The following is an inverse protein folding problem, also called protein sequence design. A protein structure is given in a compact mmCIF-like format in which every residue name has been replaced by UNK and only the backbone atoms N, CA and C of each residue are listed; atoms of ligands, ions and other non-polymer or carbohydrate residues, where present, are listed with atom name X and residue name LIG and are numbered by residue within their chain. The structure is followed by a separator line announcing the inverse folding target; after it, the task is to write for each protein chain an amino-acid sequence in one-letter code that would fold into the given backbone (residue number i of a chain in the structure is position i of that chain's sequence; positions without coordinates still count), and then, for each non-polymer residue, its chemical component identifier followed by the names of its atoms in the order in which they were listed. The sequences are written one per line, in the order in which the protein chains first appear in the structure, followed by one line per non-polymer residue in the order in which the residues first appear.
data_IF_644088060962
#
_entry.id   IF_644088060962
#
_cell.length_a   1.000
_cell.length_b   1.000
_cell.length_c   1.000
_cell.angle_alpha   90.00
_cell.angle_beta   90.00
_cell.angle_gamma   90.00
#
_symmetry.space_group_name_H-M   'P 1'
#
loop_
_entity.id
_entity.type
_entity.pdbx_description
1 polymer ?
#
# COMPACT_ATOMS: atom_id res chain seq x y z
N UNK A 1 -0.40 12.99 16.21
CA UNK A 1 -2.30 13.51 16.57
C UNK A 1 -3.59 12.50 15.47
N UNK A 2 -4.71 12.03 16.04
CA UNK A 2 -5.41 11.51 15.17
C UNK A 2 -6.14 12.76 15.00
N UNK A 3 -6.32 12.85 13.99
CA UNK A 3 -7.76 13.60 13.00
C UNK A 3 -8.49 12.90 12.12
N UNK A 4 -9.24 13.32 11.54
CA UNK A 4 -10.90 12.73 10.91
C UNK A 4 -11.44 13.94 10.08
N UNK A 5 -11.48 13.02 8.88
CA UNK A 5 -12.06 13.91 7.92
C UNK A 5 -13.44 12.87 7.71
N UNK A 6 -14.69 13.56 7.93
CA UNK A 6 -15.65 13.13 7.04
C UNK A 6 -16.11 12.33 6.86
N UNK A 7 -15.60 10.95 6.98
CA UNK A 7 -16.27 9.60 6.93
C UNK A 7 -14.78 8.80 5.68
N UNK A 8 -13.94 9.96 5.85
CA UNK A 8 -13.39 9.89 4.32
C UNK A 8 -11.70 9.74 4.39
N UNK A 9 -11.25 9.94 5.37
CA UNK A 9 -9.88 9.49 5.88
C UNK A 9 -9.65 9.61 7.15
N UNK A 10 -8.83 8.44 7.89
CA UNK A 10 -8.71 8.09 8.82
C UNK A 10 -7.16 8.21 9.30
N UNK A 11 -6.15 9.40 9.70
CA UNK A 11 -4.68 9.47 10.05
C UNK A 11 -4.42 9.09 11.59
N UNK A 12 -3.58 7.78 11.50
CA UNK A 12 -3.04 7.86 12.96
C UNK A 12 -1.48 7.38 12.68
N UNK A 13 -1.02 8.62 13.32
CA UNK A 13 0.42 8.67 13.78
C UNK A 13 1.26 7.57 14.72
N UNK A 14 2.00 6.80 13.92
CA UNK A 14 2.46 5.81 14.90
C UNK A 14 3.81 6.16 16.05
N UNK A 15 4.13 7.01 15.96
CA UNK A 15 4.77 8.29 17.15
C UNK A 15 3.75 8.10 18.45
N UNK A 16 2.58 7.85 18.49
CA UNK A 16 1.93 7.74 19.38
C UNK A 16 1.28 6.79 19.60
N UNK A 17 1.29 5.67 18.93
CA UNK A 17 1.30 4.05 19.13
C UNK A 17 2.64 3.55 20.40
N UNK A 18 3.40 4.24 20.18
CA UNK A 18 4.71 3.94 20.88
C UNK A 18 4.43 3.96 22.76
N UNK A 19 3.45 5.02 22.92
CA UNK A 19 2.95 5.29 24.45
C UNK A 19 1.49 4.16 24.70
N UNK A 20 0.89 3.57 23.68
CA UNK A 20 -0.30 2.94 23.97
C UNK A 20 -0.26 1.45 23.89
N UNK A 21 0.73 0.75 23.25
CA UNK A 21 0.95 -0.16 23.53
C UNK A 21 2.49 -0.71 23.08
N UNK A 22 3.01 -1.42 23.71
CA UNK A 22 4.61 -1.66 23.67
C UNK A 22 4.53 -2.56 22.61
N UNK A 23 3.29 -4.17 22.27
CA UNK A 23 3.97 -5.35 21.80
C UNK A 23 3.55 -4.83 20.56
N UNK A 24 3.34 -3.41 20.00
CA UNK A 24 3.07 -3.05 18.04
C UNK A 24 4.36 -2.54 18.22
N UNK A 25 5.74 -3.78 18.54
CA UNK A 25 7.08 -3.67 18.42
C UNK A 25 7.35 -3.11 16.66
N UNK A 26 8.65 -2.37 16.62
CA UNK A 26 8.73 -1.45 15.74
C UNK A 26 8.83 -2.44 14.35
N UNK A 27 8.03 -2.71 12.95
CA UNK A 27 8.24 -3.05 12.01
C UNK A 27 9.94 -3.37 11.41
N UNK A 28 10.40 -4.02 11.42
CA UNK A 28 12.10 -3.82 11.16
C UNK A 28 12.28 -2.97 9.95
N UNK A 29 12.09 -1.79 9.92
CA UNK A 29 12.08 -1.07 8.70
C UNK A 29 13.02 -1.75 7.75
N UNK A 30 14.54 -1.88 8.24
CA UNK A 30 15.63 -2.38 7.67
C UNK A 30 15.13 -3.44 6.58
N UNK A 31 14.61 -4.39 7.54
CA UNK A 31 14.13 -5.66 7.05
C UNK A 31 13.42 -5.51 5.68
N UNK A 32 11.95 -4.67 5.80
CA UNK A 32 11.19 -4.47 4.90
C UNK A 32 12.06 -3.74 3.50
N UNK A 33 12.89 -2.56 4.05
CA UNK A 33 13.41 -1.92 3.10
C UNK A 33 14.80 -2.56 2.06
N UNK A 34 14.96 -3.08 2.42
CA UNK A 34 15.86 -4.41 1.88
C UNK A 34 14.94 -5.32 0.92
N UNK A 35 14.39 -5.76 1.25
CA UNK A 35 13.43 -6.80 0.83
C UNK A 35 12.50 -5.47 -0.72
N UNK A 36 12.07 -4.44 -0.15
CA UNK A 36 11.73 -3.83 -1.31
C UNK A 36 12.72 -3.43 -2.34
N UNK A 37 14.04 -2.90 -1.67
CA UNK A 37 14.95 -2.65 -2.97
C UNK A 37 15.24 -3.63 -4.16
N UNK A 38 15.37 -5.21 -3.30
CA UNK A 38 15.74 -6.47 -3.54
C UNK A 38 14.34 -6.44 -5.04
N UNK A 39 13.31 -6.70 -4.41
CA UNK A 39 12.03 -6.47 -5.39
C UNK A 39 11.92 -6.01 -6.38
N UNK A 40 12.09 -4.45 -6.30
CA UNK A 40 12.04 -3.23 -7.57
C UNK A 40 13.64 -3.50 -8.04
N UNK A 41 14.36 -4.01 -7.88
CA UNK A 41 15.67 -4.51 -8.82
C UNK A 41 15.41 -5.29 -9.60
N UNK A 42 14.95 -6.48 -9.15
CA UNK A 42 13.95 -7.53 -9.95
C UNK A 42 12.93 -8.03 -10.47
N UNK A 43 12.17 -6.85 -10.63
CA UNK A 43 10.57 -6.39 -10.64
C UNK A 43 10.73 -5.23 -11.65
N UNK A 44 10.02 -5.75 -12.84
CA UNK A 44 9.64 -4.47 -13.73
C UNK A 44 9.24 -3.28 -12.59
N UNK A 45 8.71 -2.52 -13.14
CA UNK A 45 7.72 -1.30 -12.35
C UNK A 45 7.14 -0.78 -13.99
N UNK A 46 5.70 -0.94 -13.76
CA UNK A 46 4.74 0.30 -14.44
C UNK A 46 5.27 1.56 -14.72
N UNK A 47 5.76 2.64 -15.55
CA UNK A 47 6.26 3.66 -16.02
C UNK A 47 4.70 4.18 -16.03
N UNK A 48 4.47 5.61 -15.36
CA UNK A 48 3.38 6.55 -15.35
C UNK A 48 3.18 6.43 -16.72
N UNK A 49 1.81 6.57 -17.43
CA UNK A 49 1.83 6.39 -18.68
C UNK A 49 2.57 7.92 -19.42
N UNK A 50 1.89 8.88 -18.86
CA UNK A 50 1.58 10.15 -19.71
C UNK A 50 2.23 11.62 -19.28
N UNK A 51 2.24 12.19 -18.47
CA UNK A 51 2.74 13.34 -18.11
C UNK A 51 3.90 14.11 -18.19
N UNK A 52 5.02 12.62 -17.43
CA UNK A 52 6.35 13.31 -17.38
C UNK A 52 7.38 12.45 -18.65
N UNK A 53 7.29 12.59 -19.87
CA UNK A 53 8.32 12.26 -20.71
C UNK A 53 9.60 12.53 -20.52
N UNK A 54 9.59 13.96 -19.76
CA UNK A 54 11.14 14.70 -19.37
C UNK A 54 11.88 13.65 -18.61
N UNK A 55 11.13 12.84 -17.84
CA UNK A 55 12.18 11.96 -16.35
C UNK A 55 12.98 11.68 -17.27
N UNK A 56 14.16 11.40 -18.02
CA UNK A 56 15.34 11.40 -18.26
C UNK A 56 15.86 10.45 -17.47
N UNK A 57 15.14 8.91 -16.96
CA UNK A 57 16.51 8.01 -16.15
C UNK A 57 17.70 8.40 -16.27
N UNK A 58 18.76 8.76 -15.72
CA UNK A 58 20.66 9.41 -15.87
C UNK A 58 20.96 8.35 -15.39
N UNK A 59 20.88 7.54 -14.77
CA UNK A 59 21.72 6.67 -13.64
C UNK A 59 21.16 4.86 -13.75
N UNK A 60 22.06 4.30 -14.24
CA UNK A 60 21.82 2.80 -13.59
C UNK A 60 21.32 2.60 -12.30
N UNK A 61 20.62 2.12 -11.91
CA UNK A 61 19.29 1.84 -10.56
C UNK A 61 18.55 3.09 -10.13
N UNK A 62 18.27 4.21 -11.17
CA UNK A 62 17.20 4.79 -11.13
C UNK A 62 15.91 3.97 -11.74
N UNK A 63 14.90 3.93 -10.52
CA UNK A 63 14.03 3.24 -10.98
C UNK A 63 12.80 4.26 -10.26
N UNK A 64 11.34 4.59 -11.26
CA UNK A 64 10.24 4.62 -10.85
C UNK A 64 9.23 4.23 -11.62
N UNK A 65 8.36 4.43 -10.73
CA UNK A 65 6.94 2.78 -11.11
C UNK A 65 6.62 2.74 -10.12
N UNK A 66 5.32 1.81 -10.66
CA UNK A 66 4.19 1.37 -9.80
C UNK A 66 3.82 -0.43 -10.25
N UNK A 67 3.89 -1.23 -9.04
CA UNK A 67 3.11 -2.37 -9.32
C UNK A 67 2.22 -2.89 -8.68
N UNK A 68 1.51 -3.52 -8.49
CA UNK A 68 0.51 -4.35 -7.94
C UNK A 68 0.47 -5.74 -7.39
N UNK A 69 0.98 -5.71 -6.70
CA UNK A 69 0.63 -7.15 -5.83
C UNK A 69 -0.14 -7.93 -5.36
N UNK A 70 -0.41 -9.23 -5.61
CA UNK A 70 -1.40 -10.17 -5.09
C UNK A 70 -1.45 -10.30 -3.44
N UNK A 71 -1.74 -10.43 -2.61
CA UNK A 71 -1.23 -10.67 -1.42
C UNK A 71 -2.30 -11.99 -0.75
N UNK A 72 -3.09 -12.39 -1.81
CA UNK A 72 -4.00 -13.24 -0.79
C UNK A 72 -3.56 -14.69 -1.91
N UNK A 73 -3.15 -14.55 -2.98
CA UNK A 73 -3.37 -15.82 -3.88
C UNK A 73 -2.06 -15.58 -4.71
N UNK A 74 -1.71 -17.06 -5.65
CA UNK A 74 -0.57 -16.66 -6.61
C UNK A 74 -1.12 -16.41 -7.84
N UNK A 75 -0.49 -15.55 -8.60
CA UNK A 75 -0.94 -14.86 -10.01
C UNK A 75 0.23 -15.71 -10.89
N UNK A 76 0.25 -15.42 -12.50
CA UNK A 76 1.03 -15.69 -13.85
C UNK A 76 2.33 -15.06 -13.31
N UNK A 77 2.31 -13.82 -12.72
CA UNK A 77 3.46 -13.40 -12.81
C UNK A 77 4.36 -13.56 -11.12
N UNK A 78 3.19 -14.01 -10.30
CA UNK A 78 3.65 -14.17 -8.79
C UNK A 78 3.36 -15.74 -8.19
N UNK A 79 4.04 -16.61 -9.12
CA UNK A 79 3.95 -18.11 -8.56
C UNK A 79 5.62 -18.71 -8.35
N UNK A 80 6.06 -19.84 -8.37
CA UNK A 80 7.02 -20.68 -7.98
C UNK A 80 7.31 -21.10 -9.03
N UNK A 81 6.61 -20.35 -10.29
CA UNK A 81 7.94 -20.78 -11.75
C UNK A 81 7.75 -19.48 -12.27
N UNK A 82 7.46 -18.18 -11.90
CA UNK A 82 7.39 -17.11 -12.01
C UNK A 82 8.97 -16.44 -11.89
N UNK A 83 9.97 -16.23 -12.58
CA UNK A 83 11.08 -15.42 -12.16
C UNK A 83 11.13 -14.63 -11.18
N UNK A 84 10.29 -13.55 -10.59
CA UNK A 84 10.35 -12.83 -9.87
C UNK A 84 9.44 -13.21 -8.46
N UNK A 85 9.73 -14.79 -8.53
CA UNK A 85 9.04 -15.37 -7.36
C UNK A 85 9.91 -14.93 -6.23
N UNK A 86 11.06 -15.02 -6.04
CA UNK A 86 12.43 -15.03 -5.16
C UNK A 86 12.94 -14.15 -4.34
N UNK A 87 12.69 -12.78 -5.30
CA UNK A 87 12.17 -11.65 -4.61
C UNK A 87 10.72 -11.24 -4.14
N UNK A 88 9.92 -11.45 -4.61
CA UNK A 88 8.31 -11.57 -3.92
C UNK A 88 8.04 -12.07 -3.16
N UNK A 89 8.90 -13.53 -2.80
CA UNK A 89 8.41 -14.03 -1.26
C UNK A 89 8.83 -13.43 0.16
N UNK A 90 10.40 -12.81 -0.26
CA UNK A 90 10.89 -12.97 0.86
C UNK A 90 10.18 -11.11 1.23
N UNK A 91 9.54 -10.09 0.26
CA UNK A 91 8.77 -9.08 0.71
C UNK A 91 7.73 -9.04 1.09
N UNK A 92 7.14 -9.81 0.85
CA UNK A 92 5.64 -11.03 1.44
C UNK A 92 5.45 -10.92 3.02
N UNK A 93 6.97 -11.62 3.12
CA UNK A 93 7.69 -12.05 4.55
C UNK A 93 7.46 -10.69 5.22
N UNK A 94 8.63 -9.73 4.28
CA UNK A 94 9.10 -8.52 5.05
C UNK A 94 7.77 -7.20 5.71
N UNK A 95 6.62 -7.71 4.64
CA UNK A 95 5.48 -7.34 4.54
C UNK A 95 4.92 -7.45 5.97
N UNK A 96 4.52 -8.63 6.48
CA UNK A 96 3.69 -9.15 7.24
C UNK A 96 3.55 -8.63 8.65
N UNK A 97 4.57 -7.89 9.48
CA UNK A 97 4.18 -7.10 10.22
C UNK A 97 3.48 -5.91 10.64
N UNK A 98 3.88 -5.15 9.19
CA UNK A 98 2.85 -4.12 8.87
C UNK A 98 1.41 -4.29 8.40
N UNK A 99 1.06 -5.81 7.72
CA UNK A 99 -0.17 -6.04 7.31
C UNK A 99 -0.68 -6.20 8.12
N UNK A 100 0.02 -6.78 9.43
CA UNK A 100 -0.90 -7.06 10.77
C UNK A 100 -1.30 -6.10 11.53
N UNK A 101 -0.71 -5.26 11.62
CA UNK A 101 -1.24 -3.51 12.47
C UNK A 101 -1.47 -2.60 11.17
N UNK A 102 -1.42 -2.80 10.13
CA UNK A 102 -2.63 -2.54 9.58
C UNK A 102 -3.85 -2.51 9.52
N UNK A 103 -3.96 -4.01 9.62
CA UNK A 103 -5.62 -5.08 9.57
C UNK A 103 -6.18 -4.34 11.41
N UNK A 104 -5.05 -4.72 12.31
CA UNK A 104 -6.19 -4.44 13.74
C UNK A 104 -6.25 -3.05 13.77
N UNK A 105 -5.74 -1.88 12.48
CA UNK A 105 -6.11 -0.64 12.53
C UNK A 105 -7.07 -0.38 12.04
N UNK A 106 -7.15 -0.94 10.79
CA UNK A 106 -8.52 -1.37 9.80
C UNK A 106 -10.18 -1.91 10.72
N UNK A 107 -9.33 -2.90 11.29
CA UNK A 107 -10.74 -3.25 12.18
C UNK A 107 -10.94 -2.48 13.71
N UNK A 108 -10.24 -1.73 13.73
CA UNK A 108 -10.74 -0.74 15.11
C UNK A 108 -11.52 0.22 14.31
N UNK A 109 -11.35 0.70 13.10
CA UNK A 109 -11.81 1.84 12.75
C UNK A 109 -12.83 1.50 11.90
N UNK A 110 -13.23 0.56 10.87
CA UNK A 110 -13.87 -0.12 9.85
C UNK A 110 -14.18 -1.51 10.41
N UNK A 111 -15.21 -1.47 11.23
CA UNK A 111 -14.81 -3.17 12.02
C UNK A 111 -16.18 -4.04 10.46
N UNK A 112 -16.67 -2.92 10.33
CA UNK A 112 -17.58 -3.67 9.54
C UNK A 112 -17.29 -4.52 8.02
N UNK A 113 -16.66 -3.65 7.64
CA UNK A 113 -15.38 -3.32 6.06
C UNK A 113 -14.03 -5.05 6.47
N UNK A 114 -13.68 -4.57 7.49
CA UNK A 114 -13.07 -5.55 7.76
C UNK A 114 -13.81 -6.96 7.85
N UNK A 115 -14.76 -7.29 8.56
CA UNK A 115 -15.21 -8.65 8.53
C UNK A 115 -15.91 -8.80 7.43
N UNK A 116 -16.16 -8.03 6.49
CA UNK A 116 -16.87 -8.25 5.11
C UNK A 116 -15.44 -8.70 4.34
N UNK A 117 -14.43 -7.99 4.44
CA UNK A 117 -13.15 -8.35 3.54
C UNK A 117 -12.85 -10.22 4.14
N UNK A 118 -13.04 -10.26 5.10
CA UNK A 118 -12.48 -11.26 5.61
C UNK A 118 -13.44 -12.43 5.52
N UNK A 119 -14.68 -12.33 5.52
CA UNK A 119 -15.82 -13.75 4.88
C UNK A 119 -15.27 -13.37 3.00
N UNK A 120 -14.74 -12.46 2.26
CA UNK A 120 -14.65 -12.75 1.36
C UNK A 120 -13.48 -13.43 1.23
N UNK A 121 -12.41 -13.24 1.39
CA UNK A 121 -11.07 -14.07 1.99
C UNK A 121 -11.13 -15.41 1.74
N UNK A 122 -12.12 -15.85 3.37
CA UNK A 122 -12.47 -17.24 3.40
C UNK A 122 -13.09 -17.65 2.32
N UNK A 123 -14.09 -17.22 1.73
CA UNK A 123 -14.96 -17.54 0.46
C UNK A 123 -13.82 -18.11 -0.37
N UNK A 124 -13.17 -16.88 -0.50
CA UNK A 124 -12.27 -17.18 -2.15
C UNK A 124 -10.94 -18.47 -2.02
N UNK A 125 -10.34 -18.62 -0.83
CA UNK A 125 -9.49 -19.45 -0.52
C UNK A 125 -10.05 -20.98 -0.26
N UNK A 126 -11.42 -20.40 0.56
CA UNK A 126 -11.97 -22.16 0.77
C UNK A 126 -12.73 -22.72 -0.08
N UNK A 127 -13.51 -21.85 -0.38
CA UNK A 127 -14.68 -22.19 -1.76
C UNK A 127 -14.83 -22.13 -3.29
N UNK A 128 -13.61 -21.84 -3.26
CA UNK A 128 -12.71 -21.77 -4.99
C UNK A 128 -12.87 -22.64 -5.55
N UNK A 129 -13.76 -23.27 -6.90
CA UNK A 129 -13.22 -24.13 -7.47
C UNK A 129 -12.66 -23.53 -8.97
N UNK A 130 -11.51 -23.66 -9.93
CA UNK A 130 -10.73 -24.60 -9.07
C UNK A 130 -10.25 -23.87 -7.97
N UNK A 131 -9.07 -25.01 -6.62
CA UNK A 131 -8.77 -24.19 -5.96
C UNK A 131 -7.64 -23.11 -6.10
N UNK A 132 -7.62 -21.77 -5.38
CA UNK A 132 -6.76 -20.72 -5.23
C UNK A 132 -5.92 -21.15 -4.56
N UNK A 133 -4.48 -21.42 -5.17
CA UNK A 133 -3.39 -21.52 -4.52
C UNK A 133 -2.67 -20.01 -3.81
N UNK A 134 -2.76 -20.57 -2.28
CA UNK A 134 -2.64 -19.58 -1.77
C UNK A 134 -1.03 -19.12 -1.57
N UNK A 135 -0.52 -18.00 -0.98
CA UNK A 135 0.55 -17.29 -0.88
C UNK A 135 1.85 -18.15 0.78
N UNK A 136 2.25 -19.16 0.09
CA UNK A 136 3.02 -19.37 1.47
C UNK A 136 3.04 -19.31 3.15
N UNK A 137 3.22 -17.52 2.33
CA UNK A 137 3.72 -16.92 4.25
C UNK A 137 2.57 -16.54 4.63
N UNK A 138 1.17 -16.51 3.84
CA UNK A 138 0.16 -16.11 4.75
C UNK A 138 -0.66 -17.15 5.47
N UNK A 139 -0.36 -16.92 6.49
CA UNK A 139 -1.61 -17.97 7.70
C UNK A 139 -3.21 -17.62 7.69
N UNK A 140 -3.57 -18.24 7.02
CA UNK A 140 -5.39 -17.46 7.59
C UNK A 140 -5.26 -17.37 8.87
N UNK A 141 -4.73 -16.19 9.74
CA UNK A 141 -4.57 -15.98 11.11
C UNK A 141 -5.82 -14.75 10.57
N UNK A 142 -6.49 -14.57 11.90
CA UNK A 142 -7.88 -13.34 12.13
C UNK A 142 -7.24 -12.13 11.69
N UNK A 143 -6.78 -11.79 10.88
CA UNK A 143 -6.13 -10.31 10.19
C UNK A 143 -5.51 -10.30 9.15
N UNK A 144 -6.00 -11.04 8.05
CA UNK A 144 -5.93 -11.07 6.23
C UNK A 144 -7.10 -10.37 5.80
N UNK A 145 -7.17 -8.79 5.87
CA UNK A 145 -8.30 -8.13 5.11
C UNK A 145 -8.08 -7.44 3.69
N UNK A 146 -6.67 -7.62 3.72
CA UNK A 146 -5.95 -6.83 2.23
C UNK A 146 -5.97 -8.00 1.32
N UNK A 147 -6.61 -7.52 0.08
CA UNK A 147 -6.18 -8.89 -0.90
C UNK A 147 -5.18 -8.57 -1.78
N UNK A 148 -5.00 -7.21 -2.24
CA UNK A 148 -3.74 -6.52 -3.00
C UNK A 148 -3.05 -5.28 -2.30
N UNK A 149 -1.36 -5.25 -2.92
CA UNK A 149 -0.51 -3.98 -2.60
C UNK A 149 -0.61 -3.34 -3.62
N UNK A 150 -0.74 -2.11 -3.75
CA UNK A 150 0.44 -1.17 -4.57
C UNK A 150 1.19 -0.86 -4.14
N UNK A 151 2.35 -1.10 -4.64
CA UNK A 151 3.84 -0.67 -4.64
C UNK A 151 4.44 0.74 -5.48
N UNK A 152 4.43 1.55 -5.10
CA UNK A 152 5.18 2.82 -6.15
C UNK A 152 6.29 2.96 -5.47
N UNK A 153 7.69 3.38 -6.25
CA UNK A 153 8.50 3.87 -5.49
C UNK A 153 9.37 4.87 -6.59
N UNK A 154 10.03 5.69 -6.13
CA UNK A 154 10.51 6.79 -6.52
C UNK A 154 12.09 6.49 -5.83
N UNK A 155 12.83 5.71 -6.59
CA UNK A 155 14.67 5.76 -6.42
C UNK A 155 15.33 6.86 -7.42
N UNK A 156 14.59 7.66 -7.49
CA UNK A 156 15.33 8.50 -8.70
C UNK A 156 15.71 9.69 -7.67
N UNK A 157 17.36 10.00 -8.34
CA UNK A 157 17.70 11.73 -8.28
C UNK A 157 17.02 12.60 -8.53
N UNK A 158 16.07 12.41 -9.66
CA UNK A 158 15.14 13.38 -9.80
C UNK A 158 13.83 12.96 -9.56
N UNK A 159 13.45 14.77 -8.85
CA UNK A 159 11.80 15.10 -8.10
C UNK A 159 11.16 14.49 -8.57
N UNK A 160 9.96 13.40 -8.07
CA UNK A 160 8.42 13.07 -9.10
C UNK A 160 7.43 12.45 -8.42
N UNK A 161 6.35 12.66 -8.40
CA UNK A 161 5.43 12.50 -7.40
C UNK A 161 5.47 11.07 -7.33
N UNK A 162 4.76 10.33 -6.22
CA UNK A 162 4.31 8.70 -6.02
C UNK A 162 3.03 8.57 -6.83
N UNK A 163 2.74 8.07 -7.73
CA UNK A 163 1.69 7.85 -8.43
C UNK A 163 0.72 7.63 -7.37
N UNK A 164 -0.76 8.23 -7.30
CA UNK A 164 -1.74 7.91 -6.59
C UNK A 164 -3.45 7.78 -7.20
N UNK A 165 -4.02 6.57 -6.65
CA UNK A 165 -5.82 6.57 -7.24
C UNK A 165 -5.98 5.11 -6.31
N UNK A 166 -7.06 5.39 -5.97
CA UNK A 166 -7.89 4.42 -5.49
C UNK A 166 -8.34 3.67 -6.54
N UNK A 167 -7.88 3.93 -7.63
CA UNK A 167 -8.27 2.90 -9.21
C UNK A 167 -7.39 2.28 -9.46
N UNK A 168 -7.14 1.16 -9.25
CA UNK A 168 -6.54 -0.08 -10.34
C UNK A 168 -6.92 -0.69 -10.56
N UNK A 169 -6.71 -0.76 -12.12
CA UNK A 169 -7.45 -2.29 -12.78
C UNK A 169 -6.47 -3.29 -12.64
N UNK A 170 -6.53 -4.32 -11.98
CA UNK A 170 -5.99 -5.52 -11.94
C UNK A 170 -6.31 -6.33 -13.36
N UNK A 171 -5.64 -7.48 -13.80
CA UNK A 171 -6.27 -8.22 -14.64
C UNK A 171 -6.80 -9.36 -13.41
N UNK A 172 -7.83 -9.70 -13.87
CA UNK A 172 -8.25 -10.93 -12.58
C UNK A 172 -7.86 -12.11 -13.87
N UNK A 173 -7.57 -13.21 -12.90
CA UNK A 173 -7.24 -14.82 -13.48
C UNK A 173 -7.88 -15.19 -15.21
N UNK A 174 -9.07 -14.43 -15.05
CA UNK A 174 -9.53 -14.63 -16.44
C UNK A 174 -9.35 -13.83 -17.20
N UNK A 175 -8.87 -13.12 -17.39
CA UNK A 175 -8.26 -12.16 -17.73
C UNK A 175 -9.15 -10.87 -18.22
N UNK A 176 -10.18 -10.88 -17.71
CA UNK A 176 -10.76 -9.66 -17.06
C UNK A 176 -10.36 -8.16 -16.38
N UNK A 177 -10.09 -7.27 -17.13
CA UNK A 177 -9.87 -6.12 -15.81
C UNK A 177 -10.88 -5.61 -15.09
N UNK A 178 -11.08 -5.92 -14.44
CA UNK A 178 -11.83 -5.51 -12.86
C UNK A 178 -11.06 -4.36 -12.38
N UNK A 179 -11.71 -2.90 -12.20
CA UNK A 179 -11.62 -2.22 -11.08
C UNK A 179 -11.05 -3.08 -10.00
N UNK A 180 -10.26 -3.31 -9.55
CA UNK A 180 -9.28 -3.43 -8.04
C UNK A 180 -8.85 -1.90 -7.44
N UNK A 181 -9.97 -1.26 -7.72
CA UNK A 181 -10.34 -0.11 -6.39
C UNK A 181 -10.87 -1.19 -5.61
N UNK A 182 -10.06 -1.23 -4.33
CA UNK A 182 -10.58 -1.74 -3.22
C UNK A 182 -11.21 -0.59 -2.79
N UNK A 183 -12.52 -1.02 -2.11
CA UNK A 183 -13.34 0.24 -1.15
C UNK A 183 -12.65 0.88 -0.64
N UNK A 184 -11.42 0.37 0.48
CA UNK A 184 -10.43 1.24 1.17
C UNK A 184 -8.98 0.95 1.07
N UNK A 185 -8.07 2.42 0.73
CA UNK A 185 -6.91 1.94 0.95
C UNK A 185 -6.21 2.46 2.31
N UNK A 186 -5.03 1.66 2.84
CA UNK A 186 -4.05 1.88 3.91
C UNK A 186 -3.60 2.22 2.67
N UNK A 187 -2.95 3.78 3.59
CA UNK A 187 -1.54 4.21 2.62
C UNK A 187 -0.10 4.04 3.60
N UNK A 188 0.91 3.55 3.47
CA UNK A 188 2.51 3.83 4.14
C UNK A 188 3.27 3.83 3.54
N UNK A 189 4.49 4.33 4.13
CA UNK A 189 5.39 4.55 3.60
C UNK A 189 6.88 4.02 4.50
N UNK A 190 7.97 3.64 3.29
CA UNK A 190 9.30 3.52 4.10
C UNK A 190 10.47 3.95 3.16
N UNK A 191 11.49 3.80 3.66
CA UNK A 191 12.49 4.92 2.91
C UNK A 191 13.07 6.15 3.55
N UNK A 192 14.12 6.41 2.87
CA UNK A 192 14.52 8.16 3.54
C UNK A 192 14.13 9.43 3.52
N UNK A 193 13.31 9.14 2.21
CA UNK A 193 12.41 10.75 1.85
C UNK A 193 10.88 10.86 2.90
N UNK A 194 10.91 11.95 2.86
CA UNK A 194 9.73 12.02 3.52
C UNK A 194 8.50 13.20 3.34
N UNK A 195 8.33 12.27 2.35
CA UNK A 195 6.86 12.46 1.26
C UNK A 195 6.03 13.42 1.83
N UNK A 196 5.56 14.27 1.30
CA UNK A 196 4.15 14.87 1.89
C UNK A 196 3.16 14.55 1.05
N UNK A 197 2.42 14.23 1.20
CA UNK A 197 1.29 13.45 0.92
C UNK A 197 -0.09 15.13 0.84
N UNK A 198 -1.02 14.94 -0.01
CA UNK A 198 -1.61 15.79 -0.43
C UNK A 198 -2.89 14.85 -0.80
N UNK A 199 -3.84 15.79 -0.33
CA UNK A 199 -5.48 15.33 -0.83
C UNK A 199 -6.22 16.49 -1.63
N UNK A 200 -6.10 16.33 -2.83
CA UNK A 200 -6.46 17.93 -3.81
C UNK A 200 -8.14 17.68 -3.32
N UNK A 201 -8.47 18.34 -3.65
CA UNK A 201 -9.76 19.08 -3.06
C UNK A 201 -10.61 18.30 -2.01
N UNK A 202 -9.53 17.68 -1.11
CA UNK A 202 -9.99 17.57 0.46
C UNK A 202 -10.00 18.98 1.24
N UNK A 203 -11.02 19.22 2.11
CA UNK A 203 -11.56 20.26 3.19
C UNK A 203 -10.70 19.96 4.16
N UNK A 204 -9.86 20.26 5.01
CA UNK A 204 -9.61 19.72 6.46
C UNK A 204 -9.89 20.24 7.60
N UNK A 205 -11.11 20.86 8.47
CA UNK A 205 -11.23 21.51 9.68
C UNK A 205 -11.09 20.30 10.73
N UNK A 206 -10.00 20.86 11.64
CA UNK A 206 -10.43 20.82 13.11
C UNK A 206 -11.26 21.67 13.57
N UNK A 207 -11.52 20.78 15.11
CA UNK A 207 -11.64 21.75 16.48
C UNK A 207 -11.82 23.27 16.47
N UNK A 208 -10.74 23.43 15.88
CA UNK A 208 -10.01 24.89 15.65
C UNK A 208 -10.47 25.67 14.14
N UNK A 209 -11.23 25.05 12.93
CA UNK A 209 -11.61 25.76 12.03
C UNK A 209 -10.54 25.33 10.68
N UNK A 210 -11.01 25.91 9.53
CA UNK A 210 -10.29 25.25 8.55
C UNK A 210 -8.76 25.73 8.31
N UNK A 211 -8.04 24.78 8.21
CA UNK A 211 -6.86 24.63 8.00
C UNK A 211 -6.31 25.06 6.52
N UNK A 212 -5.51 25.72 6.13
CA UNK A 212 -4.65 25.64 4.48
C UNK A 212 -3.57 24.64 4.69
N UNK A 213 -4.60 23.77 4.13
CA UNK A 213 -3.72 22.51 4.50
C UNK A 213 -2.76 21.90 3.39
N UNK A 214 -1.95 22.75 2.97
CA UNK A 214 -0.85 22.52 2.04
C UNK A 214 -0.67 21.15 1.91
N UNK A 215 -0.98 19.94 2.73
CA UNK A 215 -0.80 18.47 2.46
C UNK A 215 0.04 17.90 3.80
N UNK A 216 -0.29 16.67 4.22
CA UNK A 216 0.18 16.18 5.67
C UNK A 216 1.19 15.62 5.23
N UNK A 217 2.23 16.22 6.06
CA UNK A 217 3.59 15.17 6.45
C UNK A 217 3.42 13.87 7.13
N UNK A 218 4.21 12.67 6.07
CA UNK A 218 3.59 11.78 6.68
C UNK A 218 4.81 10.97 6.82
N UNK A 219 5.25 10.89 8.27
CA UNK A 219 6.49 9.96 8.43
C UNK A 219 6.13 8.66 7.81
N UNK A 220 7.98 8.15 8.04
CA UNK A 220 8.31 6.79 7.93
C UNK A 220 7.48 5.92 8.99
N UNK A 221 6.54 4.76 8.85
CA UNK A 221 5.83 3.89 9.61
C UNK A 221 3.83 4.76 9.51
N UNK A 222 4.13 5.57 9.50
CA UNK A 222 2.71 6.20 9.94
C UNK A 222 1.72 5.78 9.02
N UNK A 223 0.64 5.74 9.04
CA UNK A 223 -0.58 4.63 8.67
C UNK A 223 -1.79 5.54 8.62
N UNK A 224 -2.35 5.81 6.72
CA UNK A 224 -3.66 6.97 6.60
C UNK A 224 -4.28 5.88 6.13
N UNK A 225 -5.76 5.73 6.58
CA UNK A 225 -6.50 4.88 5.55
C UNK A 225 -7.67 6.20 5.00
N UNK A 226 -7.85 5.37 3.89
CA UNK A 226 -8.40 5.95 2.77
C UNK A 226 -9.66 5.58 2.64
N UNK A 227 -10.58 6.19 2.89
CA UNK A 227 -11.65 5.79 1.85
C UNK A 227 -12.27 6.06 0.66
N UNK A 228 -12.90 4.98 -0.23
CA UNK A 228 -13.07 4.84 -2.15
C UNK A 228 -13.29 6.02 -2.76
N UNK A 229 -12.36 6.51 -3.82
CA UNK A 229 -12.23 7.84 -4.14
C UNK A 229 -11.49 8.40 -3.93
N UNK A 230 -10.89 8.45 -2.84
CA UNK A 230 -9.96 9.49 -2.38
C UNK A 230 -8.42 9.67 -3.46
N UNK A 231 -8.18 10.24 -3.87
CA UNK A 231 -6.97 10.77 -4.45
C UNK A 231 -5.68 11.24 -3.82
N UNK A 232 -4.44 10.83 -4.13
CA UNK A 232 -3.56 11.30 -2.92
C UNK A 232 -2.35 11.10 -3.28
N UNK A 233 -1.87 12.45 -3.80
CA UNK A 233 -0.63 12.90 -4.39
C UNK A 233 0.02 13.13 -3.53
N UNK A 234 1.35 12.72 -4.11
CA UNK A 234 2.75 13.05 -3.04
C UNK A 234 3.79 14.01 -4.07
N UNK A 235 3.78 15.06 -2.96
CA UNK A 235 4.77 16.29 -3.55
C UNK A 235 6.08 15.54 -4.41
N UNK A 236 6.55 16.20 -5.38
CA UNK A 236 7.89 16.13 -5.74
C UNK A 236 9.22 15.90 -4.23
N UNK A 237 9.53 15.02 -4.56
CA UNK A 237 11.21 14.77 -3.37
C UNK A 237 11.96 14.42 -4.39
N UNK A 238 13.33 14.49 -3.37
CA UNK A 238 14.56 13.73 -3.81
C UNK A 238 15.12 12.63 -2.85
N UNK A 239 15.54 11.08 -3.54
CA UNK A 239 15.82 10.44 -2.71
C UNK A 239 14.80 8.89 -2.71
N UNK A 240 14.83 7.98 -1.91
CA UNK A 240 14.17 7.42 -1.87
C UNK A 240 13.22 6.72 -1.24
N UNK A 241 12.16 6.64 -2.01
CA UNK A 241 10.92 6.28 -1.26
C UNK A 241 10.29 5.39 -1.39
N UNK A 242 9.28 4.29 -0.62
CA UNK A 242 8.30 3.76 -1.12
C UNK A 242 6.93 3.43 -0.51
N UNK A 243 6.20 4.20 -1.16
CA UNK A 243 4.47 3.96 -1.03
C UNK A 243 3.81 3.08 -0.94
N UNK A 244 3.36 2.32 0.05
CA UNK A 244 2.61 1.05 0.44
C UNK A 244 1.27 1.37 0.42
N UNK A 245 0.57 0.67 -0.71
CA UNK A 245 -1.02 1.03 -0.76
C UNK A 245 -1.95 -0.29 -0.54
N UNK A 246 -2.37 -0.71 0.62
CA UNK A 246 -2.98 -2.06 1.07
C UNK A 246 -4.51 -2.04 1.01
N UNK A 247 -4.98 -2.74 -0.20
CA UNK A 247 -6.51 -2.61 -0.68
C UNK A 247 -7.17 -3.78 -0.09
N UNK A 248 -8.51 -2.79 0.33
CA UNK A 248 -9.82 -4.31 1.13
C UNK A 248 -10.73 -4.78 0.06
N UNK A 249 -10.74 -5.75 -0.24
CA UNK A 249 -12.01 -6.53 -1.38
C UNK A 249 -13.02 -5.43 -1.56
N UNK A 250 -13.55 -4.93 -2.27
CA UNK A 250 -14.79 -4.44 -2.51
C UNK A 250 -15.98 -5.07 -2.10
N UNK A 251 -17.14 -4.37 -2.38
CA UNK A 251 -18.44 -5.13 -1.94
C UNK A 251 -19.14 -5.38 -3.24
#
# INVERSE_FOLDING_TARGET
MNFHIDNSIYFRDKGLCRNSNPDLSMVPQANLLSALRTFVRECPLETPTRQNQNLVFRSPGECSGTIVLPLWSQTPSFNPRSVHWNSFLPLVEALRPLLEVAGRLFKSVRPYDYAFAENIFLSEIWMSNPPIHPIPCRRPSSGDCFSSLRLSANVALVSGPLGSGTEVCETRFDGSKSAVGGEWALVTWAGEGKPRLEFPGVEVSDENGPWDYQGLRVAAEDVVVLAPGIKTGSKPFVGESYQLELFVPGR
#
